data_IF_507160462785
#
_entry.id   IF_507160462785
#
_cell.length_a   1.000
_cell.length_b   1.000
_cell.length_c   1.000
_cell.angle_alpha   90.00
_cell.angle_beta   90.00
_cell.angle_gamma   90.00
#
_symmetry.space_group_name_H-M   'P 1'
#
loop_
_entity.id
_entity.type
_entity.pdbx_description
1 polymer ?
#
# COMPACT_ATOMS: atom_id res chain seq x y z
N UNK A 1 -9.99 -1.78 12.35
CA UNK A 1 -11.41 -1.52 11.30
C UNK A 1 -11.26 -2.58 10.85
N UNK A 2 -12.05 -3.93 10.77
CA UNK A 2 -11.96 -4.85 9.64
C UNK A 2 -13.34 -4.48 9.03
N UNK A 3 -13.22 -4.47 7.75
CA UNK A 3 -14.72 -4.44 6.83
C UNK A 3 -14.02 -5.98 5.70
N UNK A 4 -15.65 -6.81 5.83
CA UNK A 4 -15.74 -7.89 5.83
C UNK A 4 -16.77 -8.11 5.00
N UNK A 5 -16.69 -8.93 3.37
CA UNK A 5 -17.94 -9.24 3.13
C UNK A 5 -17.58 -10.21 1.60
N UNK A 6 -18.79 -10.15 1.00
CA UNK A 6 -18.34 -11.44 0.02
C UNK A 6 -17.99 -10.44 -1.20
N UNK A 7 -17.16 -10.89 -2.35
CA UNK A 7 -16.80 -10.54 -3.73
C UNK A 7 -18.23 -9.97 -4.31
N UNK A 8 -17.92 -7.95 -5.09
CA UNK A 8 -18.79 -7.74 -5.71
C UNK A 8 -19.74 -6.80 -4.28
N UNK A 9 -19.28 -7.19 -2.97
CA UNK A 9 -20.56 -5.94 -2.19
C UNK A 9 -19.87 -4.56 -2.08
N UNK A 10 -18.98 -4.27 -2.73
CA UNK A 10 -18.62 -3.06 -2.67
C UNK A 10 -17.49 -2.37 -1.67
N UNK A 11 -16.97 -3.23 -0.98
CA UNK A 11 -15.83 -2.89 0.11
C UNK A 11 -15.07 -2.01 -0.80
N UNK A 12 -14.53 -2.75 -1.91
CA UNK A 12 -13.20 -1.48 -2.63
C UNK A 12 -13.94 -0.26 -3.71
N UNK A 13 -15.18 -0.36 -3.81
CA UNK A 13 -16.13 0.58 -3.75
C UNK A 13 -15.88 1.82 -2.82
N UNK A 14 -15.96 1.47 -1.16
CA UNK A 14 -16.65 2.14 -0.35
C UNK A 14 -14.86 2.82 -0.39
N UNK A 15 -13.97 2.27 -0.30
CA UNK A 15 -12.54 2.42 -0.10
C UNK A 15 -12.41 3.74 -1.16
N UNK A 16 -12.99 3.33 -1.97
CA UNK A 16 -12.48 4.27 -3.49
C UNK A 16 -13.20 5.94 -3.15
N UNK A 17 -14.99 5.81 -2.76
CA UNK A 17 -15.23 7.15 -2.06
C UNK A 17 -14.29 7.69 -0.92
N UNK A 18 -13.94 7.03 0.21
CA UNK A 18 -13.11 7.50 1.17
C UNK A 18 -12.26 8.47 0.61
N UNK A 19 -11.15 7.64 -0.23
CA UNK A 19 -10.28 8.03 -0.74
C UNK A 19 -10.68 9.69 -1.65
N UNK A 20 -11.97 9.74 -2.11
CA UNK A 20 -12.01 10.86 -3.36
C UNK A 20 -11.45 10.53 -4.42
N UNK A 21 -11.66 8.97 -4.56
CA UNK A 21 -11.16 9.08 -6.29
C UNK A 21 -12.61 8.82 -6.93
N UNK A 22 -13.85 8.15 -6.76
CA UNK A 22 -14.78 8.97 -6.81
C UNK A 22 -16.11 9.94 -5.91
N UNK A 23 -16.90 10.51 -6.82
CA UNK A 23 -17.93 11.63 -5.54
C UNK A 23 -19.12 10.58 -5.19
N UNK A 24 -19.64 10.52 -4.55
CA UNK A 24 -21.10 10.00 -3.71
C UNK A 24 -21.87 10.95 -4.70
N UNK A 25 -22.86 10.18 -5.41
CA UNK A 25 -24.22 10.85 -5.60
C UNK A 25 -24.97 10.72 -5.22
N UNK A 26 -25.45 10.02 -3.91
CA UNK A 26 -26.06 10.64 -2.66
C UNK A 26 -25.96 10.75 -1.62
N UNK A 27 -26.42 11.30 -0.67
CA UNK A 27 -25.01 11.35 0.87
C UNK A 27 -23.83 12.36 0.95
N UNK A 28 -23.07 12.39 1.82
CA UNK A 28 -22.18 12.98 2.29
C UNK A 28 -21.14 12.07 3.16
N UNK A 29 -19.63 12.27 2.77
CA UNK A 29 -18.77 11.55 3.44
C UNK A 29 -18.39 13.09 4.34
N UNK A 30 -18.44 12.48 5.65
CA UNK A 30 -17.38 13.56 6.59
C UNK A 30 -16.18 13.15 7.07
N UNK A 31 -15.40 14.27 7.52
CA UNK A 31 -13.82 13.79 7.95
C UNK A 31 -13.82 14.85 8.77
N UNK A 32 -13.90 14.46 10.48
CA UNK A 32 -14.19 15.54 11.08
C UNK A 32 -15.08 16.83 10.83
N UNK A 33 -16.39 16.01 10.56
CA UNK A 33 -17.60 16.84 10.67
C UNK A 33 -17.54 17.37 9.41
N UNK A 34 -16.75 17.82 8.51
CA UNK A 34 -16.83 18.90 7.33
C UNK A 34 -16.90 17.73 5.82
N UNK A 35 -17.72 17.81 4.96
CA UNK A 35 -18.13 17.24 3.51
C UNK A 35 -16.47 17.13 3.00
N UNK A 36 -16.14 15.42 2.49
CA UNK A 36 -15.09 15.59 1.98
C UNK A 36 -14.83 16.15 0.76
N UNK A 37 -15.75 16.88 0.31
CA UNK A 37 -16.17 17.59 -1.35
C UNK A 37 -14.81 19.11 -0.92
N UNK A 38 -15.11 19.24 0.31
CA UNK A 38 -14.26 20.71 1.25
C UNK A 38 -13.14 20.44 1.03
N UNK A 39 -12.64 19.32 1.03
CA UNK A 39 -11.16 19.60 1.24
C UNK A 39 -10.31 19.17 -0.10
N UNK A 40 -9.17 20.19 -0.40
CA UNK A 40 -8.16 19.59 -1.35
C UNK A 40 -7.78 18.43 -2.22
N UNK A 41 -7.15 17.56 -3.38
CA UNK A 41 -7.08 16.20 -3.23
C UNK A 41 -6.11 16.21 -2.54
N UNK A 42 -4.97 16.65 -2.56
CA UNK A 42 -3.50 16.46 -1.66
C UNK A 42 -3.78 16.46 -0.15
N UNK A 43 -4.89 17.41 0.48
CA UNK A 43 -5.28 17.27 1.45
C UNK A 43 -6.06 15.53 1.83
N UNK A 44 -6.96 15.12 0.64
CA UNK A 44 -7.19 13.54 1.44
C UNK A 44 -6.41 12.77 0.96
N UNK A 45 -5.23 13.32 -0.55
CA UNK A 45 -4.71 11.79 -0.23
C UNK A 45 -3.25 11.85 0.81
N UNK A 46 -3.17 13.17 1.32
CA UNK A 46 -2.59 13.05 2.37
C UNK A 46 -2.71 12.29 3.60
N UNK A 47 -4.11 11.83 4.31
CA UNK A 47 -4.98 11.25 4.77
C UNK A 47 -4.56 9.64 4.83
N UNK A 48 -4.39 9.44 3.44
CA UNK A 48 -4.25 7.76 3.38
C UNK A 48 -3.35 7.35 3.30
N UNK A 49 -2.59 6.19 3.41
CA UNK A 49 -1.62 4.99 2.87
C UNK A 49 -2.71 4.19 2.40
N UNK A 50 -2.59 3.44 0.98
CA UNK A 50 -3.80 2.56 0.39
C UNK A 50 -2.90 1.52 -0.16
N UNK A 51 -2.98 0.02 0.07
CA UNK A 51 -2.68 -1.23 -0.64
C UNK A 51 -4.01 -1.30 -1.61
N UNK A 52 -4.62 -1.39 -3.13
CA UNK A 52 -5.65 -1.81 -3.30
C UNK A 52 -5.24 -3.13 -4.25
N UNK A 53 -6.27 -3.53 -4.22
CA UNK A 53 -5.87 -5.05 -4.79
C UNK A 53 -5.49 -4.84 -6.39
N UNK A 54 -5.58 -3.99 -6.94
CA UNK A 54 -4.97 -4.14 -8.23
C UNK A 54 -3.99 -3.29 -8.52
N UNK A 55 -3.02 -2.82 -7.10
CA UNK A 55 -2.21 -2.01 -7.20
C UNK A 55 -1.11 -2.70 -8.60
N UNK A 56 -0.28 -1.59 -8.42
CA UNK A 56 0.75 -1.41 -9.63
C UNK A 56 2.10 -1.31 -9.38
N UNK A 57 2.85 -1.80 -9.42
CA UNK A 57 4.58 -1.30 -9.58
C UNK A 57 5.17 -1.06 -11.19
N UNK A 58 5.23 0.39 -11.10
CA UNK A 58 6.06 1.23 -12.23
C UNK A 58 7.81 0.62 -12.70
N UNK A 59 7.71 0.40 -13.83
CA UNK A 59 8.64 0.07 -14.52
C UNK A 59 9.94 1.23 -13.96
N UNK A 60 9.94 1.70 -12.99
CA UNK A 60 11.00 3.01 -12.74
C UNK A 60 12.03 1.93 -11.54
N UNK A 61 12.95 3.04 -11.25
CA UNK A 61 13.92 2.31 -9.82
C UNK A 61 13.21 1.54 -8.72
N UNK A 62 13.43 1.30 -7.96
CA UNK A 62 12.54 0.53 -6.58
C UNK A 62 12.74 1.64 -5.34
N UNK A 63 13.35 2.77 -5.65
CA UNK A 63 13.04 4.24 -4.76
C UNK A 63 12.09 4.73 -5.30
N UNK A 64 12.09 5.22 -6.56
CA UNK A 64 11.09 5.58 -7.38
C UNK A 64 9.43 4.86 -6.91
N UNK A 65 9.69 3.75 -6.93
CA UNK A 65 8.48 3.19 -6.64
C UNK A 65 8.06 3.34 -5.40
N UNK A 66 8.92 2.92 -3.76
CA UNK A 66 8.77 3.57 -2.69
C UNK A 66 8.47 4.53 -2.19
N UNK A 67 9.11 5.70 -2.91
CA UNK A 67 9.17 6.93 -2.24
C UNK A 67 8.44 7.80 -2.96
N UNK A 68 7.93 7.40 -4.11
CA UNK A 68 7.18 8.06 -5.21
C UNK A 68 7.55 9.90 -5.14
N UNK A 69 6.84 10.59 -4.62
CA UNK A 69 6.63 11.78 -4.64
C UNK A 69 7.28 12.42 -3.29
N UNK A 70 7.84 11.83 -2.38
CA UNK A 70 8.84 12.16 -1.25
C UNK A 70 10.29 12.16 -1.24
N UNK A 71 10.60 12.76 -0.41
CA UNK A 71 12.55 12.64 -0.07
C UNK A 71 13.07 11.63 -0.10
N UNK A 72 13.88 11.38 -0.59
CA UNK A 72 14.70 10.22 -0.10
C UNK A 72 15.37 9.46 0.95
N UNK A 73 14.59 9.22 1.89
CA UNK A 73 15.65 8.56 3.61
C UNK A 73 15.97 7.41 3.32
N UNK A 74 16.99 7.39 3.47
CA UNK A 74 17.90 5.90 3.63
C UNK A 74 17.53 5.18 4.52
N UNK A 75 16.82 5.42 5.75
CA UNK A 75 16.71 4.90 7.38
C UNK A 75 15.53 4.34 7.32
N UNK A 76 14.43 4.97 6.57
CA UNK A 76 13.03 4.80 6.70
C UNK A 76 12.90 3.81 5.42
N UNK A 77 13.43 3.61 4.47
CA UNK A 77 13.33 3.45 2.90
C UNK A 77 13.83 1.68 3.38
N UNK A 78 14.54 1.79 4.10
CA UNK A 78 15.45 0.70 4.55
C UNK A 78 14.34 -0.54 5.44
N UNK A 79 14.18 0.17 6.72
CA UNK A 79 13.27 0.36 7.13
C UNK A 79 11.64 -0.14 7.37
N UNK A 80 11.27 0.10 6.25
CA UNK A 80 9.70 0.22 5.28
C UNK A 80 10.40 -0.98 4.33
N UNK A 81 11.22 -1.56 3.66
CA UNK A 81 11.11 -2.69 3.34
C UNK A 81 11.25 -4.22 3.95
N UNK A 82 12.01 -3.47 5.36
CA UNK A 82 12.19 -4.77 6.40
C UNK A 82 10.80 -5.19 7.10
N UNK A 83 9.94 -4.13 7.70
CA UNK A 83 8.87 -4.01 7.69
C UNK A 83 7.91 -4.93 6.20
N UNK A 84 7.97 -4.64 5.12
CA UNK A 84 7.26 -5.62 4.25
C UNK A 84 7.64 -6.71 4.04
N UNK A 85 8.68 -7.35 5.24
CA UNK A 85 9.82 -8.44 4.57
C UNK A 85 9.95 -8.46 3.02
N UNK A 86 11.05 -7.42 2.38
CA UNK A 86 11.79 -7.96 1.28
C UNK A 86 12.86 -7.22 1.15
N UNK A 87 13.27 -6.30 1.94
CA UNK A 87 14.63 -6.15 2.33
C UNK A 87 16.14 -6.93 1.70
N UNK A 88 16.44 -8.12 2.32
CA UNK A 88 17.18 -9.07 1.70
C UNK A 88 17.26 -9.31 0.34
N UNK A 89 15.48 -9.14 -0.01
CA UNK A 89 15.39 -9.20 -2.15
C UNK A 89 16.59 -7.87 -2.23
N UNK A 90 15.90 -6.52 -1.88
CA UNK A 90 16.34 -5.44 -2.86
C UNK A 90 17.92 -5.03 -1.96
N UNK A 91 18.58 -5.43 -0.92
CA UNK A 91 20.31 -5.47 -0.68
C UNK A 91 21.01 -6.07 -2.05
N UNK A 92 20.28 -7.66 -2.41
CA UNK A 92 20.72 -8.05 -3.38
C UNK A 92 20.98 -7.95 -4.92
N UNK A 93 19.91 -6.99 -4.80
CA UNK A 93 19.97 -5.83 -6.61
C UNK A 93 21.32 -5.26 -6.31
N UNK A 94 22.14 -5.45 -7.81
CA UNK A 94 23.11 -4.94 -7.92
C UNK A 94 23.07 -3.08 -7.81
N UNK A 95 22.28 -2.49 -8.52
CA UNK A 95 22.06 -1.22 -7.77
C UNK A 95 21.47 -0.89 -6.55
N UNK A 96 20.86 -1.67 -6.16
CA UNK A 96 19.90 -1.69 -4.68
C UNK A 96 18.83 -0.89 -4.84
N UNK A 97 18.74 -0.18 -4.33
CA UNK A 97 17.65 1.48 -4.21
C UNK A 97 17.37 1.66 -6.16
N UNK A 98 18.44 2.08 -6.82
CA UNK A 98 18.44 2.72 -8.21
C UNK A 98 18.24 1.49 -8.74
N UNK A 99 17.87 0.38 -8.70
CA UNK A 99 17.88 -0.66 -9.95
C UNK A 99 16.34 -0.77 -10.14
N UNK A 100 16.54 -0.72 -11.41
CA UNK A 100 15.19 -0.80 -12.23
C UNK A 100 14.38 -1.96 -11.98
N UNK A 101 12.80 -1.92 -12.00
CA UNK A 101 12.28 -2.75 -12.25
C UNK A 101 11.64 -2.72 -13.69
N UNK A 102 11.58 -4.14 -14.17
CA UNK A 102 11.17 -4.34 -15.29
C UNK A 102 12.35 -3.73 -16.39
N UNK A 103 11.81 -4.23 -17.68
CA UNK A 103 12.87 -3.84 -18.82
C UNK A 103 12.12 -3.08 -19.50
N UNK A 104 11.33 -2.63 -19.51
CA UNK A 104 10.12 -1.44 -20.15
C UNK A 104 11.10 -0.17 -20.40
N UNK A 105 11.70 0.42 -18.90
CA UNK A 105 12.48 1.46 -19.12
C UNK A 105 14.06 1.61 -19.27
N UNK A 106 14.21 0.52 -19.06
CA UNK A 106 15.42 -0.12 -18.62
C UNK A 106 15.67 -1.83 -18.99
N UNK A 107 17.20 -2.17 -19.82
CA UNK A 107 17.13 -3.24 -20.14
C UNK A 107 18.19 -4.01 -19.24
N UNK A 108 18.39 -3.17 -17.97
CA UNK A 108 18.96 -3.87 -16.90
C UNK A 108 18.48 -4.05 -16.05
N UNK A 109 16.93 -3.49 -15.87
CA UNK A 109 15.58 -3.95 -15.13
C UNK A 109 15.49 -5.17 -14.68
N UNK A 110 15.37 -5.58 -13.67
CA UNK A 110 15.23 -6.86 -13.48
C UNK A 110 13.36 -7.09 -12.86
N UNK A 111 13.56 -8.58 -12.95
CA UNK A 111 11.59 -8.63 -13.01
C UNK A 111 11.32 -9.11 -11.58
N UNK A 112 9.87 -9.10 -11.20
CA UNK A 112 9.55 -9.29 -10.05
C UNK A 112 8.47 -9.78 -9.80
N UNK A 113 8.37 -10.93 -8.56
CA UNK A 113 7.34 -11.92 -8.59
C UNK A 113 5.98 -11.01 -8.16
N UNK A 114 4.84 -11.68 -8.20
CA UNK A 114 3.58 -11.17 -7.75
C UNK A 114 4.24 -10.95 -5.85
N UNK A 115 4.28 -12.39 -5.83
CA UNK A 115 4.67 -11.61 -4.17
C UNK A 115 5.75 -10.76 -4.05
N UNK A 116 6.70 -10.21 -4.58
CA UNK A 116 7.17 -9.41 -4.36
C UNK A 116 6.98 -8.47 -5.04
N UNK A 117 6.20 -7.75 -5.70
CA UNK A 117 4.99 -6.73 -5.90
C UNK A 117 4.20 -6.51 -4.94
N UNK A 118 3.87 -7.61 -4.43
CA UNK A 118 3.05 -7.22 -3.28
C UNK A 118 3.57 -6.56 -2.01
N UNK A 119 4.89 -7.35 -1.97
CA UNK A 119 5.28 -6.71 -0.77
C UNK A 119 6.08 -5.25 -0.75
N UNK A 120 6.40 -4.73 -1.96
CA UNK A 120 6.94 -3.09 -2.59
C UNK A 120 5.63 -2.51 -2.24
N UNK A 121 4.48 -2.78 -2.68
CA UNK A 121 3.51 -2.05 -2.47
C UNK A 121 3.19 -1.51 -1.44
N UNK A 122 3.25 -2.53 -0.20
CA UNK A 122 2.75 -2.28 1.04
C UNK A 122 4.27 -1.73 1.55
N UNK A 123 5.82 -1.58 1.22
CA UNK A 123 6.69 -1.04 1.78
C UNK A 123 5.93 0.61 1.41
N UNK A 124 5.67 0.35 -0.16
CA UNK A 124 5.37 2.23 -0.34
C UNK A 124 4.54 3.00 0.54
N UNK A 125 3.59 2.06 0.90
CA UNK A 125 2.59 2.46 1.90
C UNK A 125 2.81 2.85 3.23
N UNK A 126 3.65 2.43 3.84
CA UNK A 126 4.35 2.29 5.06
C UNK A 126 5.43 3.07 4.89
N UNK A 127 6.02 3.87 3.61
CA UNK A 127 6.72 4.70 3.28
C UNK A 127 6.41 6.08 3.51
N UNK A 128 4.98 6.18 2.87
CA UNK A 128 3.99 7.56 2.99
C UNK A 128 3.73 7.45 4.43
N UNK A 129 3.50 7.13 5.38
CA UNK A 129 3.62 7.20 6.13
C UNK A 129 2.05 7.74 7.00
N UNK A 130 0.53 7.93 6.31
CA UNK A 130 -0.51 8.64 7.00
C UNK A 130 -0.97 7.81 7.51
N UNK A 131 -1.67 8.87 8.26
CA UNK A 131 -2.50 8.98 9.28
C UNK A 131 -3.30 7.45 9.30
N UNK A 132 -4.41 7.03 8.22
CA UNK A 132 -5.20 6.28 8.02
C UNK A 132 -4.42 5.10 6.98
N UNK A 133 -4.11 4.26 7.55
CA UNK A 133 -3.76 3.04 6.55
C UNK A 133 -4.84 1.82 6.03
N UNK A 134 -5.04 2.09 4.89
CA UNK A 134 -6.02 1.04 4.29
C UNK A 134 -5.23 -0.11 2.95
N UNK A 135 -5.85 -1.53 3.69
CA UNK A 135 -5.18 -2.55 2.61
C UNK A 135 -6.66 -3.36 2.50
N UNK A 136 -6.66 -3.20 0.82
CA UNK A 136 -7.50 -4.17 0.33
C UNK A 136 -7.31 -5.19 -0.28
N UNK A 137 -7.58 -6.66 0.71
CA UNK A 137 -6.87 -7.64 0.12
C UNK A 137 -5.17 -7.95 0.32
N UNK A 138 -4.72 -7.29 0.76
CA UNK A 138 -3.05 -7.04 0.66
C UNK A 138 -2.00 -8.35 0.95
N UNK A 139 -2.25 -9.38 0.76
CA UNK A 139 -2.09 -10.63 0.80
C UNK A 139 -2.36 -12.11 0.04
N UNK A 140 -3.14 -11.50 -1.26
CA UNK A 140 -3.90 -12.50 -1.82
C UNK A 140 -3.13 -13.56 -3.06
N UNK A 141 -1.55 -12.82 -3.07
CA UNK A 141 -1.03 -13.48 -3.68
C UNK A 141 0.17 -14.04 -2.76
N UNK A 142 0.00 -13.97 -1.40
CA UNK A 142 1.01 -14.52 -0.47
C UNK A 142 0.83 -16.10 -0.05
N UNK A 143 1.53 -17.15 0.22
CA UNK A 143 1.10 -17.81 1.14
C UNK A 143 0.88 -17.79 2.67
N UNK A 144 0.53 -18.48 3.22
CA UNK A 144 -0.28 -18.51 4.49
C UNK A 144 0.65 -18.14 5.66
N UNK A 145 1.82 -18.34 5.53
CA UNK A 145 3.28 -18.25 6.66
C UNK A 145 3.60 -16.81 6.05
N UNK A 146 3.66 -16.21 5.11
CA UNK A 146 4.09 -15.26 4.21
C UNK A 146 3.35 -14.13 4.86
N UNK A 147 1.58 -14.61 4.82
CA UNK A 147 0.36 -13.24 5.04
C UNK A 147 0.67 -13.12 6.53
N UNK A 148 0.90 -14.35 7.54
CA UNK A 148 1.06 -14.30 8.81
C UNK A 148 2.13 -13.15 9.29
N UNK A 149 3.28 -13.52 8.46
CA UNK A 149 4.63 -12.49 9.11
C UNK A 149 4.10 -10.83 8.60
N UNK A 150 3.54 -10.94 7.54
CA UNK A 150 3.17 -9.38 7.12
C UNK A 150 2.17 -9.32 7.91
N UNK A 151 1.20 -9.90 7.95
CA UNK A 151 0.15 -9.13 9.45
C UNK A 151 0.59 -8.72 10.57
N UNK A 152 1.65 -9.57 11.05
CA UNK A 152 2.12 -9.57 12.61
C UNK A 152 3.13 -8.13 12.61
N UNK A 153 4.16 -8.70 11.32
CA UNK A 153 5.32 -6.57 11.23
C UNK A 153 3.91 -5.29 11.27
N UNK A 154 3.25 -5.83 10.53
CA UNK A 154 2.14 -4.18 9.80
C UNK A 154 1.56 -4.09 11.04
N UNK A 155 0.76 -5.10 11.91
CA UNK A 155 0.17 -4.71 13.15
C UNK A 155 1.17 -4.12 14.08
N UNK A 156 2.57 -3.93 14.33
CA UNK A 156 3.40 -3.38 14.72
C UNK A 156 3.31 -1.66 14.57
N UNK A 157 3.55 -1.90 13.15
CA UNK A 157 3.43 -0.45 12.08
C UNK A 157 2.35 0.37 12.71
N UNK A 158 1.04 -0.06 12.46
CA UNK A 158 -0.14 0.66 12.56
C UNK A 158 -0.79 0.68 13.89
N UNK A 159 -0.31 0.61 15.36
CA UNK A 159 -0.80 0.59 16.45
C UNK A 159 -0.84 2.26 16.74
N UNK A 160 -0.45 3.04 16.41
CA UNK A 160 -0.65 4.38 16.36
C UNK A 160 -1.42 5.12 15.27
N UNK A 161 -2.22 4.14 14.58
CA UNK A 161 -2.34 4.76 13.71
C UNK A 161 -4.21 3.95 13.08
N UNK A 162 -5.20 4.92 12.55
CA UNK A 162 -6.33 4.24 12.22
C UNK A 162 -6.29 3.11 10.90
N UNK A 163 -6.51 1.81 11.17
CA UNK A 163 -5.63 0.69 10.47
C UNK A 163 -7.64 0.15 9.50
N UNK A 164 -7.64 0.39 8.21
CA UNK A 164 -8.59 -0.62 7.61
C UNK A 164 -8.41 -1.59 6.85
N UNK A 165 -9.06 -2.98 7.47
CA UNK A 165 -8.11 -4.05 6.44
C UNK A 165 -9.94 -4.70 6.17
N UNK A 166 -9.35 -4.67 4.83
CA UNK A 166 -10.78 -5.64 3.79
C UNK A 166 -9.85 -7.03 3.43
N UNK A 167 -11.10 -7.72 4.05
CA UNK A 167 -10.79 -9.29 3.27
C UNK A 167 -12.23 -9.95 3.08
N UNK A 168 -12.10 -11.20 2.06
CA UNK A 168 -12.74 -11.66 1.57
C UNK A 168 -12.84 -13.29 2.41
N UNK A 169 -11.52 -13.44 3.07
CA UNK A 169 -11.62 -14.44 3.99
C UNK A 169 -11.67 -14.43 5.50
N UNK A 170 -13.01 -15.16 5.41
CA UNK A 170 -13.45 -15.38 6.73
C UNK A 170 -12.57 -16.92 7.35
N UNK A 171 -11.14 -16.22 7.98
CA UNK A 171 -10.94 -17.43 8.30
C UNK A 171 -10.28 -16.92 9.68
N UNK A 172 -11.20 -17.47 10.65
CA UNK A 172 -10.77 -17.92 12.08
C UNK A 172 -9.50 -16.82 13.14
#
# INVERSE_FOLDING_TARGET
>A
LAVVGRNGSGKTTFIKLMCRLYDVTDGEILINGTDIKEYTRESITGLYSVVFQDFKIFSVSLKDNICANSDFDSDRFYACLENANIKDRAERLADKENTYLYKDLDETGVEISGGEAQKLALARALYKDAPVVILDEPTAALDPIAENEIYSRFNSFVQNKTAIYISHRLSS
#
